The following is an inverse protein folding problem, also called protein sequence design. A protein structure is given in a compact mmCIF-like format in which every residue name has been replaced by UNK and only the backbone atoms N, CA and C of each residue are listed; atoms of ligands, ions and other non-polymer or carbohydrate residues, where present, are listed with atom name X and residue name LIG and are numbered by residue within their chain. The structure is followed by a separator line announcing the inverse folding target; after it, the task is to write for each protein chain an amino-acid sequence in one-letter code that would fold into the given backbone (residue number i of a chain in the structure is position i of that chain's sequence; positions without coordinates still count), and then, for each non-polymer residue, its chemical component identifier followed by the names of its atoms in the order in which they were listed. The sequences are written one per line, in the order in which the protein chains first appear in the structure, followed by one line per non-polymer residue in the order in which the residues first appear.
data_IF_784567048275
#
_entry.id   IF_784567048275
#
_cell.length_a   1.000
_cell.length_b   1.000
_cell.length_c   1.000
_cell.angle_alpha   90.00
_cell.angle_beta   90.00
_cell.angle_gamma   90.00
#
_symmetry.space_group_name_H-M   'P 1'
#
loop_
_entity.id
_entity.type
_entity.pdbx_description
1 polymer ?
#
# COMPACT_ATOMS: atom_id res chain seq x y z
N UNK A 1 -42.51 40.35 -18.74
CA UNK A 1 -41.57 40.78 -18.82
C UNK A 1 -40.45 39.71 -19.68
N UNK A 2 -39.71 39.69 -20.61
CA UNK A 2 -39.27 39.30 -21.36
C UNK A 2 -38.05 37.98 -21.12
N UNK A 3 -38.48 36.96 -21.19
CA UNK A 3 -37.75 35.41 -21.95
C UNK A 3 -36.98 35.84 -22.80
N UNK A 4 -35.03 35.58 -23.04
CA UNK A 4 -34.83 35.40 -24.36
C UNK A 4 -34.17 34.29 -24.94
N UNK A 5 -34.30 33.51 -25.41
CA UNK A 5 -34.18 32.49 -26.25
C UNK A 5 -32.96 32.66 -26.72
N UNK A 6 -31.44 31.60 -26.33
CA UNK A 6 -30.54 31.71 -27.42
C UNK A 6 -30.10 30.46 -28.64
N UNK A 7 -30.81 30.32 -29.40
CA UNK A 7 -30.85 29.85 -30.50
C UNK A 7 -30.18 30.83 -31.64
N UNK A 8 -28.98 30.92 -31.68
CA UNK A 8 -28.46 31.07 -33.04
C UNK A 8 -26.77 30.79 -33.74
N UNK A 9 -27.49 29.38 -34.15
CA UNK A 9 -26.67 28.80 -35.52
C UNK A 9 -25.35 29.47 -35.76
N UNK A 10 -24.75 27.96 -35.80
CA UNK A 10 -23.72 27.70 -36.19
C UNK A 10 -23.64 27.90 -37.92
N UNK A 11 -22.92 28.88 -38.39
CA UNK A 11 -22.86 28.53 -39.70
C UNK A 11 -20.76 28.62 -40.39
N UNK A 12 -21.03 27.98 -41.26
CA UNK A 12 -19.66 27.65 -41.61
C UNK A 12 -18.33 28.72 -41.67
N UNK A 13 -17.11 27.93 -41.76
CA UNK A 13 -16.21 27.87 -42.75
C UNK A 13 -15.83 26.49 -42.98
N UNK A 14 -15.68 25.98 -43.98
CA UNK A 14 -15.14 25.36 -45.36
C UNK A 14 -13.91 26.21 -45.38
N UNK A 15 -12.92 25.08 -45.87
CA UNK A 15 -11.80 25.12 -46.43
C UNK A 15 -10.20 25.77 -45.53
N UNK A 16 -9.73 24.62 -45.75
CA UNK A 16 -7.81 24.62 -46.24
C UNK A 16 -7.45 23.19 -45.92
N UNK A 17 -7.64 22.05 -46.84
CA UNK A 17 -7.35 20.50 -47.20
C UNK A 17 -6.14 20.95 -48.09
N UNK A 18 -5.05 21.09 -47.79
CA UNK A 18 -3.40 20.71 -48.42
C UNK A 18 -3.10 19.59 -47.71
N UNK A 19 -2.88 18.82 -48.63
CA UNK A 19 -2.32 16.99 -48.00
C UNK A 19 -0.72 17.30 -48.32
N UNK A 20 0.04 17.06 -47.09
CA UNK A 20 1.28 16.36 -46.85
C UNK A 20 1.39 14.49 -46.58
N UNK A 21 1.59 14.29 -47.99
CA UNK A 21 1.58 12.77 -48.26
C UNK A 21 3.15 12.60 -47.85
N UNK A 22 2.98 12.55 -46.33
CA UNK A 22 4.82 11.95 -45.91
C UNK A 22 4.63 10.30 -45.81
N UNK A 23 4.88 9.48 -46.26
CA UNK A 23 4.84 8.19 -46.48
C UNK A 23 6.13 7.69 -45.22
N UNK A 24 5.12 7.57 -44.03
CA UNK A 24 6.48 7.08 -43.12
C UNK A 24 6.30 4.88 -43.77
N UNK A 25 7.74 4.89 -43.89
CA UNK A 25 8.16 3.23 -44.02
C UNK A 25 7.85 3.02 -42.12
N UNK A 26 7.84 1.60 -42.38
CA UNK A 26 8.20 1.11 -41.29
C UNK A 26 9.16 0.59 -40.71
N UNK A 27 9.80 0.83 -39.69
CA UNK A 27 11.40 0.32 -38.87
C UNK A 27 11.75 -0.85 -39.44
N UNK A 28 12.72 -1.47 -40.33
CA UNK A 28 13.05 -2.92 -40.89
C UNK A 28 13.12 -2.87 -39.43
N UNK A 29 13.19 -4.50 -39.07
CA UNK A 29 13.92 -5.77 -38.25
C UNK A 29 15.25 -5.32 -37.39
N UNK A 30 15.47 -4.77 -36.24
CA UNK A 30 16.65 -5.06 -35.91
C UNK A 30 17.46 -6.07 -35.77
N UNK A 31 18.39 -6.23 -36.37
CA UNK A 31 19.32 -7.36 -36.09
C UNK A 31 20.06 -7.72 -34.61
N UNK A 32 19.91 -8.84 -34.42
CA UNK A 32 20.26 -9.74 -33.14
C UNK A 32 21.17 -9.32 -32.47
N UNK A 33 21.18 -8.70 -31.60
CA UNK A 33 21.93 -8.27 -29.98
C UNK A 33 21.80 -9.62 -29.22
N UNK A 34 22.71 -10.39 -29.85
CA UNK A 34 22.87 -11.58 -28.92
C UNK A 34 23.18 -11.43 -27.39
N UNK A 35 22.41 -12.02 -26.32
CA UNK A 35 22.50 -12.14 -25.43
C UNK A 35 24.04 -12.24 -24.57
N UNK A 36 24.59 -11.51 -24.45
CA UNK A 36 25.77 -11.34 -23.18
C UNK A 36 25.56 -12.75 -22.01
N UNK A 37 26.28 -13.41 -21.68
CA UNK A 37 25.95 -14.51 -20.41
C UNK A 37 25.62 -13.21 -19.38
N UNK A 38 24.18 -13.67 -18.32
CA UNK A 38 23.73 -13.08 -17.30
C UNK A 38 24.77 -13.20 -16.26
N UNK A 39 25.77 -11.74 -16.01
CA UNK A 39 26.28 -12.06 -15.10
C UNK A 39 25.10 -12.15 -13.49
N UNK A 40 24.86 -12.97 -12.89
CA UNK A 40 24.44 -12.95 -11.39
C UNK A 40 24.59 -11.92 -11.01
N UNK A 41 23.82 -10.85 -11.10
CA UNK A 41 23.75 -9.73 -9.96
C UNK A 41 23.88 -10.11 -8.71
N UNK A 42 24.69 -9.80 -8.22
CA UNK A 42 24.47 -10.06 -6.35
C UNK A 42 23.07 -10.13 -5.78
N UNK A 43 23.17 -10.66 -5.00
CA UNK A 43 21.31 -10.92 -4.33
C UNK A 43 21.27 -9.59 -3.55
N UNK A 44 20.03 -8.68 -3.88
CA UNK A 44 20.11 -7.46 -3.29
C UNK A 44 20.43 -7.37 -1.70
N UNK A 45 21.16 -6.27 -1.45
CA UNK A 45 21.39 -6.25 -0.14
C UNK A 45 19.75 -5.87 0.76
N UNK A 46 20.55 -5.74 2.18
CA UNK A 46 19.24 -5.42 3.08
C UNK A 46 18.35 -4.14 2.66
N UNK A 47 16.98 -4.11 2.25
CA UNK A 47 16.08 -3.24 1.99
C UNK A 47 15.42 -2.94 3.11
N UNK A 48 14.90 -1.19 2.62
CA UNK A 48 13.79 -0.58 3.78
C UNK A 48 12.82 -0.48 3.15
N UNK A 49 12.09 -1.47 3.85
CA UNK A 49 10.82 -1.85 3.69
C UNK A 49 9.49 -0.60 4.47
N UNK A 50 8.68 0.26 3.77
CA UNK A 50 7.87 1.07 4.60
C UNK A 50 5.84 0.08 4.49
N UNK A 51 5.45 -0.10 5.32
CA UNK A 51 4.07 -0.74 5.67
C UNK A 51 2.96 0.16 6.16
N UNK A 52 2.43 0.72 4.83
CA UNK A 52 1.48 1.90 5.33
C UNK A 52 -0.05 1.37 5.22
N UNK A 53 -0.74 1.45 6.10
CA UNK A 53 -1.78 1.00 6.57
C UNK A 53 -2.77 1.97 7.17
N UNK A 54 -4.16 1.46 7.08
CA UNK A 54 -5.21 2.55 7.55
C UNK A 54 -5.09 2.65 9.13
N UNK A 55 -5.09 1.65 9.84
CA UNK A 55 -5.61 1.16 11.06
C UNK A 55 -4.46 0.30 11.99
N UNK A 56 -4.08 0.88 13.23
CA UNK A 56 -3.50 -0.22 14.12
C UNK A 56 -4.49 -1.93 13.81
N UNK A 57 -3.60 -2.92 13.33
CA UNK A 57 -4.11 -4.48 13.34
C UNK A 57 -3.99 -4.80 12.21
N UNK A 58 -4.19 -4.17 10.82
CA UNK A 58 -4.57 -4.09 9.34
C UNK A 58 -2.97 -5.06 9.42
N UNK A 59 -1.67 -4.69 9.45
CA UNK A 59 -0.91 -5.01 8.84
C UNK A 59 -0.77 -6.49 9.60
N UNK A 60 -1.16 -6.92 11.00
CA UNK A 60 -1.12 -7.90 11.49
C UNK A 60 -2.32 -8.78 10.76
N UNK A 61 -3.47 -8.59 10.60
CA UNK A 61 -3.93 -9.55 9.78
C UNK A 61 -3.50 -9.76 8.53
N UNK A 62 -3.09 -8.56 7.72
CA UNK A 62 -2.80 -8.89 6.30
C UNK A 62 -1.36 -9.23 5.92
N UNK A 63 -0.27 -8.98 6.89
CA UNK A 63 0.98 -9.00 6.10
C UNK A 63 2.32 -9.20 7.07
N UNK A 64 1.74 -9.84 8.48
CA UNK A 64 2.91 -9.64 9.32
C UNK A 64 3.59 -10.93 9.48
N UNK A 65 3.07 -12.15 8.78
CA UNK A 65 4.12 -12.99 8.43
C UNK A 65 5.07 -12.89 7.45
N UNK A 66 5.20 -11.91 5.99
CA UNK A 66 5.67 -11.31 5.46
C UNK A 66 6.48 -10.33 5.94
N UNK A 67 6.73 -9.81 7.03
CA UNK A 67 6.96 -9.02 7.72
C UNK A 67 7.96 -9.29 8.94
N UNK A 68 7.39 -10.22 9.50
CA UNK A 68 8.58 -11.16 10.56
C UNK A 68 9.43 -11.78 9.08
N UNK A 69 8.87 -12.40 8.18
CA UNK A 69 10.18 -13.08 7.30
C UNK A 69 11.06 -11.92 6.83
N UNK A 70 10.85 -10.73 6.27
CA UNK A 70 11.55 -10.13 5.63
C UNK A 70 12.17 -9.54 7.05
N UNK A 71 11.94 -9.03 7.97
CA UNK A 71 12.89 -9.21 9.40
C UNK A 71 13.81 -9.81 9.43
N UNK A 72 13.44 -11.05 9.47
CA UNK A 72 14.30 -12.44 9.79
C UNK A 72 15.56 -12.47 8.46
N UNK A 73 15.20 -12.09 7.12
CA UNK A 73 16.24 -11.91 6.19
C UNK A 73 16.67 -11.06 6.31
N UNK A 74 17.00 -9.46 7.61
CA UNK A 74 17.94 -8.94 7.33
C UNK A 74 17.54 -7.20 6.65
N UNK A 75 16.21 -7.35 6.36
CA UNK A 75 15.09 -6.35 6.12
C UNK A 75 14.93 -5.35 7.20
N UNK A 76 14.85 -4.06 6.96
CA UNK A 76 14.28 -2.85 8.10
C UNK A 76 13.37 -2.79 7.30
N UNK A 77 11.73 -2.62 8.99
CA UNK A 77 10.77 -2.39 8.44
C UNK A 77 10.07 -1.59 9.36
N UNK A 78 9.54 -0.66 8.32
CA UNK A 78 8.89 0.68 9.26
C UNK A 78 7.37 0.85 9.49
N UNK A 79 6.17 0.90 9.78
CA UNK A 79 5.19 1.03 10.27
C UNK A 79 4.82 2.59 10.21
N UNK A 80 3.96 2.78 9.17
CA UNK A 80 3.31 4.21 8.61
C UNK A 80 1.33 3.95 9.09
N UNK A 81 1.13 3.87 10.07
CA UNK A 81 -0.41 4.09 10.35
C UNK A 81 -1.18 5.29 10.03
N UNK A 82 -2.16 5.40 9.07
CA UNK A 82 -2.75 6.65 8.79
C UNK A 82 -3.32 7.26 9.70
N UNK A 83 -4.29 6.55 10.65
CA UNK A 83 -4.77 6.55 11.01
C UNK A 83 -4.66 6.12 13.14
N UNK A 84 -5.11 6.59 14.06
CA UNK A 84 -4.83 5.50 14.91
C UNK A 84 -6.21 4.63 16.00
N UNK A 85 -6.95 4.62 15.08
CA UNK A 85 -8.39 4.01 15.57
C UNK A 85 -9.01 4.50 15.95
N UNK A 86 -9.25 5.52 16.40
CA UNK A 86 -10.07 6.22 17.46
C UNK A 86 -11.86 5.90 17.26
N UNK A 87 -11.81 5.19 16.24
CA UNK A 87 -13.35 4.92 15.92
C UNK A 87 -13.79 3.84 16.32
N UNK A 88 -13.00 2.81 16.61
CA UNK A 88 -12.68 1.09 16.14
C UNK A 88 -13.39 0.68 17.57
N UNK A 89 -13.94 1.53 18.68
CA UNK A 89 -14.50 0.71 19.86
C UNK A 89 -16.02 0.06 20.21
N UNK A 90 -16.30 -0.82 20.65
CA UNK A 90 -17.97 -0.65 20.92
C UNK A 90 -18.48 0.00 22.17
N UNK A 91 -16.83 -0.39 22.91
CA UNK A 91 -17.59 0.41 24.29
C UNK A 91 -17.84 1.61 24.39
N UNK A 92 -19.17 2.39 25.04
CA UNK A 92 -19.45 3.62 25.29
C UNK A 92 -19.10 4.59 26.09
N UNK A 93 -18.12 3.64 27.07
CA UNK A 93 -17.41 4.27 27.94
C UNK A 93 -15.97 4.82 27.66
N UNK A 94 -15.54 4.25 26.98
CA UNK A 94 -14.65 4.80 26.25
C UNK A 94 -13.95 5.89 25.46
N UNK A 95 -13.73 6.74 25.58
CA UNK A 95 -13.08 7.42 24.94
C UNK A 95 -12.53 7.91 23.85
N UNK A 96 -12.68 8.10 22.43
CA UNK A 96 -11.11 8.33 21.35
C UNK A 96 -9.84 8.29 22.11
N UNK A 97 -10.12 9.77 22.94
CA UNK A 97 -8.13 9.76 23.37
C UNK A 97 -8.26 8.24 23.98
N UNK A 98 -8.45 7.52 24.80
CA UNK A 98 -8.18 6.56 25.31
C UNK A 98 -7.94 5.17 24.44
N UNK A 99 -8.87 5.50 23.69
CA UNK A 99 -8.53 4.29 22.42
C UNK A 99 -7.99 4.40 21.62
N UNK A 100 -7.11 5.43 21.30
CA UNK A 100 -5.95 6.00 20.54
C UNK A 100 -4.87 5.15 21.57
N UNK A 101 -4.30 6.10 22.53
CA UNK A 101 -3.34 5.41 23.68
C UNK A 101 -3.76 3.97 23.74
N UNK A 102 -4.60 3.09 23.93
CA UNK A 102 -4.50 1.51 23.87
C UNK A 102 -4.06 1.14 22.72
N UNK A 103 -4.87 1.34 21.76
CA UNK A 103 -4.53 1.10 20.12
C UNK A 103 -2.88 1.26 19.88
N UNK A 104 -2.25 2.28 19.99
CA UNK A 104 -0.93 2.78 20.01
C UNK A 104 -0.06 1.53 20.44
N UNK A 105 -0.36 1.18 22.08
CA UNK A 105 0.34 0.68 22.62
C UNK A 105 0.53 -0.61 21.97
N UNK A 106 -0.71 -1.24 21.84
CA UNK A 106 -0.95 -2.36 21.43
C UNK A 106 -0.38 -2.76 20.05
N UNK A 107 -0.31 -1.96 18.71
CA UNK A 107 0.65 -2.01 17.45
C UNK A 107 2.40 -2.20 18.62
N UNK A 108 2.51 -0.83 18.82
CA UNK A 108 3.86 -1.26 19.55
C UNK A 108 4.31 -2.39 19.55
N UNK A 109 3.68 -2.85 20.57
CA UNK A 109 4.05 -4.25 21.32
C UNK A 109 4.02 -5.14 19.81
N UNK A 110 2.61 -5.06 19.23
CA UNK A 110 3.23 -6.13 17.89
C UNK A 110 4.07 -6.11 17.00
N UNK A 111 4.48 -4.92 16.87
CA UNK A 111 5.79 -3.92 16.25
C UNK A 111 6.87 -5.11 17.10
N UNK A 112 7.02 -5.16 18.05
CA UNK A 112 8.21 -5.67 19.35
C UNK A 112 8.07 -6.92 19.13
N UNK A 113 7.04 -7.72 18.85
CA UNK A 113 7.32 -9.29 18.61
C UNK A 113 7.79 -9.70 16.51
N UNK A 114 7.22 -8.47 15.92
CA UNK A 114 7.59 -8.93 14.77
C UNK A 114 9.13 -8.47 14.17
N UNK A 115 9.91 -7.60 15.32
CA UNK A 115 11.04 -6.76 15.11
C UNK A 115 10.80 -5.67 13.78
N UNK A 116 10.13 -4.90 14.11
CA UNK A 116 9.55 -3.74 13.33
C UNK A 116 10.26 -2.91 13.48
N UNK A 117 11.26 -2.06 13.09
CA UNK A 117 12.25 -1.32 13.66
C UNK A 117 11.68 0.53 13.70
N UNK A 118 10.37 0.73 13.55
CA UNK A 118 10.64 2.23 13.74
C UNK A 118 8.30 2.11 13.33
N UNK A 119 8.01 2.88 14.00
CA UNK A 119 6.71 3.05 14.25
C UNK A 119 5.91 4.63 13.85
N UNK A 120 5.32 4.89 12.99
CA UNK A 120 4.68 6.24 12.87
C UNK A 120 3.32 6.34 12.60
N UNK A 121 2.87 7.01 13.95
CA UNK A 121 1.35 6.97 13.46
C UNK A 121 0.98 8.66 13.05
N UNK A 122 0.15 8.66 12.13
CA UNK A 122 0.00 10.03 11.40
C UNK A 122 -1.15 10.76 12.23
N UNK A 123 -1.98 9.92 12.87
CA UNK A 123 -3.36 10.26 13.74
C UNK A 123 -4.30 11.21 13.11
N UNK A 124 -4.49 10.61 11.68
CA UNK A 124 -6.06 11.36 10.40
C UNK A 124 -7.08 10.89 11.30
N UNK A 125 -7.73 11.31 11.56
CA UNK A 125 -9.50 10.88 11.37
C UNK A 125 -9.62 9.23 11.11
N UNK A 126 -9.93 8.42 12.28
CA UNK A 126 -10.20 6.98 11.95
C UNK A 126 -11.65 7.44 11.28
N UNK A 127 -12.12 6.61 10.25
CA UNK A 127 -13.38 6.45 9.41
C UNK A 127 -13.85 7.76 8.79
N UNK A 128 -12.94 8.69 8.74
CA UNK A 128 -13.05 9.53 7.88
C UNK A 128 -12.19 10.33 6.93
N UNK A 129 -10.98 9.11 6.48
CA UNK A 129 -9.78 9.05 5.80
C UNK A 129 -10.16 9.08 4.39
N UNK A 130 -9.39 10.39 3.47
CA UNK A 130 -9.69 10.84 2.22
C UNK A 130 -7.84 10.86 1.67
N UNK A 131 -7.71 10.00 0.10
CA UNK A 131 -7.07 10.18 -0.62
C UNK A 131 -6.85 11.48 -1.09
N UNK A 132 -6.85 13.08 -0.19
CA UNK A 132 -6.67 14.32 -0.52
C UNK A 132 -5.85 14.31 -0.72
N UNK A 133 -5.47 15.89 -1.13
CA UNK A 133 -4.03 16.58 -1.56
C UNK A 133 -3.25 16.54 -0.42
N UNK A 134 -3.91 16.65 0.81
CA UNK A 134 -3.13 17.21 1.71
C UNK A 134 -2.62 15.99 2.50
N UNK A 135 -3.80 14.92 2.74
CA UNK A 135 -2.94 13.43 3.22
C UNK A 135 -2.08 12.80 2.22
N UNK A 136 -2.17 13.44 1.18
CA UNK A 136 -1.01 13.02 -0.71
C UNK A 136 -0.10 13.74 0.41
N UNK A 137 0.03 14.83 0.10
CA UNK A 137 1.31 15.60 1.06
C UNK A 137 2.30 15.30 2.16
N UNK A 138 1.10 14.72 3.12
CA UNK A 138 1.63 14.37 4.59
C UNK A 138 2.60 13.38 4.57
N UNK A 139 1.54 11.86 3.60
CA UNK A 139 2.65 10.62 3.36
C UNK A 139 3.76 10.83 2.35
N UNK A 140 3.70 11.79 1.37
CA UNK A 140 5.17 11.93 0.66
C UNK A 140 5.99 12.69 1.35
N UNK A 141 5.52 13.58 2.34
CA UNK A 141 6.47 14.08 3.69
C UNK A 141 7.40 12.43 4.24
N UNK A 142 6.64 11.99 5.07
CA UNK A 142 7.25 10.50 5.45
C UNK A 142 7.97 9.46 4.67
N UNK A 143 7.37 9.71 3.80
CA UNK A 143 8.27 8.82 2.37
C UNK A 143 9.54 8.95 2.26
N UNK A 144 9.87 10.43 1.60
CA UNK A 144 10.84 11.00 1.56
C UNK A 144 11.83 11.08 2.89
N UNK A 145 11.22 11.02 4.01
CA UNK A 145 12.07 10.85 5.48
C UNK A 145 12.12 9.33 5.43
N UNK A 146 11.23 8.75 5.65
CA UNK A 146 11.39 6.99 5.47
C UNK A 146 12.91 6.47 4.64
N UNK A 147 12.51 7.11 3.35
CA UNK A 147 13.28 6.31 1.93
C UNK A 147 13.39 5.27 1.81
N UNK A 148 11.95 4.37 1.57
CA UNK A 148 11.91 2.96 1.42
C UNK A 148 12.06 2.66 0.18
N UNK A 149 12.90 1.51 0.09
CA UNK A 149 12.85 0.71 -1.43
C UNK A 149 11.90 -0.33 -1.72
N UNK A 150 10.78 -0.29 -1.15
CA UNK A 150 9.91 -1.31 -0.64
C UNK A 150 8.91 -0.41 -0.52
N UNK A 151 7.11 -0.45 -0.52
CA UNK A 151 6.01 -0.26 -0.07
C UNK A 151 5.53 -1.60 0.16
N UNK A 152 4.42 -1.70 1.29
CA UNK A 152 3.64 -2.90 1.29
C UNK A 152 2.40 -1.70 1.56
N UNK A 153 1.11 -1.69 0.87
CA UNK A 153 -0.14 -1.07 1.30
C UNK A 153 -1.24 -2.02 0.81
N UNK A 154 -2.56 -1.28 1.32
CA UNK A 154 -3.93 -2.42 0.53
C UNK A 154 -4.03 -1.90 -0.49
N UNK A 155 -4.97 -3.06 -1.40
CA UNK A 155 -5.29 -2.79 -2.68
C UNK A 155 -6.61 -1.88 -2.44
N UNK A 156 -6.70 -0.82 -3.63
CA UNK A 156 -7.89 0.33 -3.26
C UNK A 156 -8.86 -0.37 -4.13
N UNK A 157 -8.49 -1.05 -4.84
CA UNK A 157 -9.68 -1.49 -5.61
C UNK A 157 -10.87 -2.69 -5.27
N UNK A 158 -10.25 -3.13 -4.05
CA UNK A 158 -11.09 -4.09 -3.39
C UNK A 158 -12.12 -3.60 -2.48
N UNK A 159 -13.27 -3.65 -3.04
CA UNK A 159 -14.43 -2.79 -2.53
C UNK A 159 -15.47 -3.80 -1.91
N UNK A 160 -15.62 -5.13 -2.14
CA UNK A 160 -16.56 -5.79 -1.53
C UNK A 160 -15.99 -7.67 -2.00
N UNK A 161 -16.47 -8.42 -0.84
CA UNK A 161 -15.99 -10.10 -1.05
C UNK A 161 -17.48 -10.62 -2.01
N UNK A 162 -17.33 -11.90 -2.17
CA UNK A 162 -18.05 -12.54 -2.32
C UNK A 162 -19.30 -12.89 -1.07
N UNK A 163 -18.83 -13.06 -0.15
CA UNK A 163 -19.14 -13.82 1.12
C UNK A 163 -19.81 -12.68 1.78
N UNK A 164 -19.80 -10.99 1.14
CA UNK A 164 -20.59 -10.26 1.44
C UNK A 164 -19.91 -9.10 2.52
N UNK A 165 -19.03 -9.29 2.51
CA UNK A 165 -17.60 -8.03 3.25
C UNK A 165 -17.42 -6.63 2.56
N UNK A 166 -17.88 -5.86 3.37
CA UNK A 166 -17.60 -4.29 2.62
C UNK A 166 -16.72 -3.87 2.72
N UNK A 167 -15.67 -3.51 2.01
CA UNK A 167 -14.15 -3.28 2.65
C UNK A 167 -13.93 -2.16 3.18
N UNK A 168 -13.57 -1.66 4.18
CA UNK A 168 -13.86 -0.20 5.21
C UNK A 168 -13.08 1.10 3.83
N UNK A 169 -14.03 1.72 3.93
CA UNK A 169 -13.56 3.28 3.04
C UNK A 169 -12.54 3.74 3.31
N UNK A 170 -11.32 3.51 4.62
CA UNK A 170 -10.42 4.02 4.89
C UNK A 170 -9.04 3.07 4.25
N UNK A 171 -9.28 1.62 4.35
CA UNK A 171 -8.64 0.97 3.81
C UNK A 171 -8.64 1.30 2.51
N UNK A 172 -9.55 1.22 1.50
CA UNK A 172 -9.15 1.89 0.17
C UNK A 172 -8.54 3.01 0.13
N UNK A 173 -9.02 4.46 0.67
CA UNK A 173 -8.31 5.61 0.84
C UNK A 173 -7.09 5.33 1.15
N UNK A 174 -6.49 4.07 1.95
CA UNK A 174 -4.88 4.15 2.41
C UNK A 174 -4.20 3.60 1.01
N UNK A 175 -4.55 2.80 0.69
CA UNK A 175 -3.83 2.46 -0.43
C UNK A 175 -3.97 3.33 -1.56
N UNK A 176 -5.47 4.06 -2.11
CA UNK A 176 -4.89 4.63 -3.18
C UNK A 176 -4.11 5.95 -2.82
N UNK A 177 -4.13 7.15 -1.53
CA UNK A 177 -3.32 7.68 -1.09
C UNK A 177 -1.96 7.30 -0.86
N UNK A 178 -1.36 6.13 -0.96
CA UNK A 178 -0.13 5.82 -1.18
C UNK A 178 0.16 4.98 -2.45
N UNK A 179 -0.98 4.87 -3.60
CA UNK A 179 0.02 4.60 -4.55
C UNK A 179 -0.07 6.13 -5.32
N UNK A 180 -1.20 7.32 -4.81
CA UNK A 180 -1.07 8.89 -5.41
C UNK A 180 0.45 9.25 -5.03
N UNK A 181 1.02 8.81 -3.74
CA UNK A 181 2.15 9.36 -3.17
C UNK A 181 3.68 8.99 -3.72
N UNK A 182 3.81 7.89 -3.75
CA UNK A 182 4.68 6.92 -4.75
C UNK A 182 4.67 7.60 -6.04
N UNK A 183 3.35 7.55 -6.39
CA UNK A 183 3.78 8.31 -8.13
C UNK A 183 2.79 8.92 -8.59
N UNK A 184 3.51 10.60 -9.13
CA UNK A 184 4.46 10.94 -9.05
C UNK A 184 4.91 11.42 -7.34
N UNK A 185 4.73 11.23 -6.92
CA UNK A 185 4.84 12.16 -5.28
C UNK A 185 6.28 12.17 -4.63
N UNK A 186 6.84 11.17 -4.52
CA UNK A 186 7.70 11.04 -3.68
C UNK A 186 9.22 11.23 -4.68
N UNK A 187 8.77 10.79 -5.82
CA UNK A 187 10.03 10.33 -6.80
C UNK A 187 10.15 11.77 -7.28
N UNK A 188 9.51 12.31 -7.94
CA UNK A 188 9.42 13.81 -8.86
C UNK A 188 9.70 14.77 -8.49
N UNK A 189 11.27 15.33 -8.80
CA UNK A 189 11.69 16.51 -8.09
C UNK A 189 11.28 17.60 -8.42
N UNK A 190 10.20 17.67 -9.05
CA UNK A 190 9.40 18.92 -9.25
C UNK A 190 8.51 19.11 -8.54
N UNK A 191 7.76 17.91 -8.01
CA UNK A 191 6.44 17.68 -6.84
C UNK A 191 6.81 18.22 -5.48
N UNK A 192 5.98 19.10 -5.00
CA UNK A 192 6.05 19.42 -3.53
C UNK A 192 7.66 20.26 -3.10
N UNK A 193 7.92 21.08 -4.13
CA UNK A 193 8.77 22.31 -3.94
C UNK A 193 9.23 22.58 -2.04
N UNK A 194 8.21 22.59 -1.85
CA UNK A 194 8.15 23.30 -0.37
C UNK A 194 8.80 22.02 0.70
N UNK A 195 8.65 20.40 0.65
CA UNK A 195 9.17 19.76 1.04
C UNK A 195 10.97 19.45 0.58
N UNK A 196 11.07 19.75 -0.59
CA UNK A 196 12.49 19.96 -0.73
C UNK A 196 13.15 21.00 -0.27
N UNK A 197 12.78 22.11 -0.16
CA UNK A 197 13.41 23.61 0.95
C UNK A 197 13.34 23.23 2.29
N UNK A 198 13.08 22.22 2.97
CA UNK A 198 13.15 21.65 4.25
C UNK A 198 13.82 20.82 4.23
N UNK A 199 14.96 20.19 3.13
CA UNK A 199 15.77 19.15 2.49
C UNK A 199 14.89 17.72 2.46
N UNK A 200 13.87 17.42 2.00
CA UNK A 200 13.08 16.11 2.00
C UNK A 200 13.11 16.03 0.70
N UNK A 201 14.35 15.59 0.28
CA UNK A 201 14.63 15.29 -1.07
C UNK A 201 14.16 14.43 -1.79
N UNK A 202 13.61 14.12 -3.08
CA UNK A 202 12.98 13.35 -4.12
C UNK A 202 14.15 11.92 -3.85
N UNK A 203 12.56 10.55 -3.49
CA UNK A 203 12.99 9.47 -3.17
C UNK A 203 12.00 8.29 -4.11
N UNK A 204 12.93 7.61 -5.21
CA UNK A 204 12.07 6.52 -5.81
C UNK A 204 11.74 5.38 -4.86
N UNK A 205 10.73 5.26 -4.87
CA UNK A 205 10.42 3.29 -4.40
C UNK A 205 10.19 2.67 -5.47
N UNK A 206 10.80 1.61 -5.14
CA UNK A 206 11.08 0.87 -6.23
C UNK A 206 10.02 -0.52 -6.38
N UNK A 207 9.52 -0.84 -5.64
CA UNK A 207 8.63 -2.10 -5.51
C UNK A 207 7.07 -1.97 -4.46
N UNK A 208 6.39 -1.87 -4.92
CA UNK A 208 5.03 -2.12 -4.28
C UNK A 208 4.21 -3.52 -4.14
N UNK A 209 4.18 -3.60 -3.09
CA UNK A 209 3.25 -5.01 -2.45
C UNK A 209 1.78 -4.34 -2.23
N UNK A 210 1.01 -5.03 -2.81
CA UNK A 210 -0.65 -4.44 -2.29
C UNK A 210 -0.97 -5.75 -1.70
N UNK A 211 -1.23 -5.78 -0.18
CA UNK A 211 -2.63 -6.80 0.10
C UNK A 211 -3.76 -6.82 0.06
N UNK A 212 -4.44 -8.23 0.15
CA UNK A 212 -5.92 -8.47 0.19
C UNK A 212 -6.56 -7.74 -1.38
N UNK A 213 -5.41 -7.84 -2.26
CA UNK A 213 -5.75 -7.85 -3.80
C UNK A 213 -6.32 -9.30 -4.43
N UNK A 214 -7.49 -8.44 -5.41
CA UNK A 214 -8.14 -9.65 -6.52
C UNK A 214 -7.65 -10.71 -6.77
N UNK A 215 -6.75 -9.98 -7.45
CA UNK A 215 -5.59 -10.17 -8.79
C UNK A 215 -4.22 -10.83 -7.94
N UNK A 216 -3.79 -11.31 -7.07
CA UNK A 216 -2.40 -11.52 -6.59
C UNK A 216 -1.50 -12.01 -7.89
N UNK A 217 -0.30 -11.77 -8.05
CA UNK A 217 0.98 -12.50 -9.02
C UNK A 217 1.84 -12.41 -7.79
N UNK A 218 2.38 -12.27 -6.51
CA UNK A 218 3.15 -13.47 -5.64
C UNK A 218 2.44 -13.44 -4.90
N UNK A 219 3.31 -14.81 -4.05
CA UNK A 219 2.62 -15.41 -2.99
C UNK A 219 4.13 -15.44 -1.85
N UNK A 220 3.78 -14.91 -0.35
CA UNK A 220 4.87 -15.19 0.15
C UNK A 220 4.65 -16.21 1.28
N UNK A 221 5.94 -17.29 1.11
CA UNK A 221 5.80 -18.82 2.31
C UNK A 221 6.08 -17.69 3.35
N UNK A 222 5.23 -18.30 4.88
CA UNK A 222 5.04 -17.32 6.40
C UNK A 222 5.19 -19.25 7.04
N UNK A 223 5.24 -19.62 6.50
CA UNK A 223 5.04 -21.03 7.54
C UNK A 223 5.78 -21.16 8.56
N UNK A 224 6.72 -20.77 8.81
CA UNK A 224 8.05 -20.55 9.44
C UNK A 224 7.64 -19.00 10.48
N UNK A 225 6.87 -18.41 9.82
CA UNK A 225 6.65 -17.16 10.86
C UNK A 225 4.89 -17.02 11.13
N UNK A 226 4.29 -17.76 10.61
CA UNK A 226 2.98 -17.56 10.63
C UNK A 226 2.85 -17.99 12.76
N UNK A 227 3.37 -18.36 13.46
CA UNK A 227 3.37 -18.19 14.68
C UNK A 227 3.58 -16.99 15.52
N UNK A 228 4.24 -16.30 14.18
CA UNK A 228 5.07 -14.91 15.00
C UNK A 228 3.96 -13.88 14.51
N UNK A 229 3.23 -14.11 13.72
CA UNK A 229 1.94 -13.38 13.06
C UNK A 229 1.28 -13.64 13.99
N UNK A 230 0.79 -14.78 14.16
CA UNK A 230 -0.46 -14.90 15.36
C UNK A 230 -0.12 -13.93 16.94
N UNK A 231 0.78 -14.26 16.71
CA UNK A 231 1.32 -13.76 18.65
C UNK A 231 1.14 -11.99 18.39
N UNK A 232 1.86 -11.27 17.19
CA UNK A 232 2.12 -10.11 16.93
C UNK A 232 0.19 -9.39 17.14
N UNK A 233 -0.68 -10.24 16.20
CA UNK A 233 -2.01 -9.82 16.14
C UNK A 233 -2.78 -10.54 17.70
N UNK A 234 -2.56 -11.13 18.58
CA UNK A 234 -2.85 -11.25 19.95
C UNK A 234 -1.99 -10.13 20.78
N UNK A 235 -1.81 -9.25 20.23
CA UNK A 235 -1.28 -8.23 20.95
C UNK A 235 -2.35 -6.91 20.71
N UNK A 236 -3.26 -7.08 19.92
CA UNK A 236 -4.62 -5.82 19.51
C UNK A 236 -5.23 -6.58 20.53
N UNK A 237 -5.49 -6.39 21.48
CA UNK A 237 -6.49 -7.23 22.69
C UNK A 237 -8.01 -6.50 23.01
N UNK A 238 -8.01 -4.75 22.60
CA UNK A 238 -9.20 -4.02 22.27
C UNK A 238 -9.46 -4.42 21.10
N UNK A 239 -9.20 -4.99 20.09
CA UNK A 239 -9.76 -5.27 18.81
C UNK A 239 -10.23 -6.83 18.89
N UNK A 240 -9.53 -7.70 19.41
CA UNK A 240 -10.24 -9.23 19.65
C UNK A 240 -11.05 -9.18 20.59
N UNK A 241 -11.12 -8.68 21.51
CA UNK A 241 -11.82 -8.67 23.04
C UNK A 241 -11.56 -10.28 23.41
N UNK A 242 -12.23 -11.14 23.64
CA UNK A 242 -12.13 -12.44 23.89
C UNK A 242 -12.47 -13.70 22.55
N UNK A 243 -11.82 -13.17 21.50
CA UNK A 243 -12.09 -13.77 20.15
C UNK A 243 -10.70 -14.17 19.83
N UNK A 244 -10.08 -15.34 19.89
CA UNK A 244 -8.54 -16.37 18.95
C UNK A 244 -8.89 -15.90 17.46
N UNK A 245 -8.17 -15.08 16.77
CA UNK A 245 -8.54 -14.87 15.73
C UNK A 245 -7.50 -16.40 14.36
N UNK A 246 -6.78 -17.40 15.46
CA UNK A 246 -6.23 -18.33 14.68
C UNK A 246 -6.56 -19.32 13.91
N UNK A 247 -7.76 -19.76 14.18
CA UNK A 247 -8.97 -20.71 13.26
C UNK A 247 -8.88 -19.99 12.03
N UNK A 248 -9.02 -18.27 11.88
CA UNK A 248 -9.81 -17.96 10.70
C UNK A 248 -8.40 -17.64 10.14
N UNK A 249 -7.16 -16.93 10.61
CA UNK A 249 -5.72 -16.83 10.49
C UNK A 249 -5.17 -17.94 9.72
N UNK A 250 -5.30 -19.32 9.85
CA UNK A 250 -5.02 -20.47 9.39
C UNK A 250 -5.75 -20.84 8.25
N UNK A 251 -6.99 -20.82 8.12
CA UNK A 251 -7.91 -21.03 6.97
C UNK A 251 -7.44 -19.87 6.24
N UNK A 252 -7.45 -18.44 5.97
CA UNK A 252 -6.94 -18.07 4.96
C UNK A 252 -5.19 -18.14 4.44
N UNK A 253 -4.34 -18.14 5.46
CA UNK A 253 -3.11 -18.61 5.26
C UNK A 253 -2.84 -20.00 4.47
N UNK A 254 -3.78 -20.96 4.56
CA UNK A 254 -3.75 -22.36 4.05
C UNK A 254 -4.33 -21.85 2.53
N UNK A 255 -5.62 -21.46 2.34
CA UNK A 255 -6.09 -21.08 0.95
C UNK A 255 -5.58 -19.89 0.35
N UNK A 256 -4.49 -19.21 0.41
CA UNK A 256 -3.59 -18.31 0.09
C UNK A 256 -2.67 -18.99 -0.26
N UNK A 257 -2.04 -20.52 0.17
CA UNK A 257 -1.13 -21.40 -0.13
C UNK A 257 -1.24 -22.13 -0.80
N UNK A 258 -2.67 -22.45 -0.86
CA UNK A 258 -3.02 -23.58 -2.13
C UNK A 258 -3.41 -22.94 -4.05
N UNK A 259 -3.02 -21.66 -3.61
CA UNK A 259 -2.96 -21.02 -4.70
C UNK A 259 -1.73 -21.01 -5.45
N UNK A 260 -0.76 -21.09 -4.48
CA UNK A 260 0.34 -21.75 -5.66
C UNK A 260 1.30 -22.78 -4.73
N UNK A 261 1.05 -24.25 -5.54
CA UNK A 261 1.29 -25.13 -5.31
C UNK A 261 2.76 -25.31 -4.65
N UNK A 262 3.62 -25.67 -3.99
CA UNK A 262 4.67 -26.09 -3.55
C UNK A 262 4.81 -25.07 -2.55
N UNK A 263 4.63 -23.85 -2.78
CA UNK A 263 4.93 -22.45 -1.61
C UNK A 263 4.81 -22.93 -0.02
N UNK A 264 4.32 -23.73 0.10
CA UNK A 264 4.50 -24.08 1.90
C UNK A 264 3.32 -24.21 2.34
N UNK A 265 3.04 -24.13 3.62
CA UNK A 265 1.36 -24.44 4.44
C UNK A 265 1.09 -23.48 4.60
N UNK A 266 1.21 -22.22 4.55
CA UNK A 266 0.84 -21.17 5.11
C UNK A 266 1.53 -20.20 3.63
N UNK A 267 0.51 -18.95 3.13
CA UNK A 267 1.12 -18.10 2.79
C UNK A 267 0.70 -16.49 2.99
N UNK A 268 1.23 -15.73 2.39
CA UNK A 268 0.45 -14.22 2.61
C UNK A 268 0.13 -13.90 0.99
N UNK A 269 -0.25 -13.47 -0.02
CA UNK A 269 -0.78 -12.83 -1.24
C UNK A 269 -0.61 -11.59 -1.81
N UNK A 270 -0.27 -11.28 -2.70
CA UNK A 270 -0.46 -9.60 -2.62
C UNK A 270 -0.57 -9.51 -4.09
N UNK A 271 -1.04 -8.31 -4.70
CA UNK A 271 -0.25 -7.93 -6.40
C UNK A 271 1.44 -6.94 -5.89
N UNK A 272 1.94 -7.51 -6.29
CA UNK A 272 3.64 -7.01 -6.73
C UNK A 272 3.84 -6.17 -7.48
N UNK A 273 3.86 -5.12 -7.76
CA UNK A 273 4.18 -4.20 -9.10
C UNK A 273 5.80 -3.65 -8.62
N UNK A 274 6.73 -3.65 -9.95
CA UNK A 274 8.36 -3.00 -9.89
C UNK A 274 7.66 -1.63 -10.57
N UNK A 275 8.56 -0.61 -10.21
CA UNK A 275 9.12 0.28 -10.45
C UNK A 275 10.35 0.92 -11.44
N UNK A 276 10.09 1.41 -12.55
CA UNK A 276 11.14 1.89 -13.20
C UNK A 276 11.69 2.94 -13.01
#
# INVERSE_FOLDING_TARGET
MSVTDPTETLHDRHDLAEEDQRTSQPPGPIDGQTASPHATEPPPGPKRIAVVMAHPDDAEFGCAGSVARWVKEGHSVVYILLTSGDQGGEDSDVTPETLVATREAEQLAACEILGVSETIFLRLPDGELTADLATRKLLVRTLRTVRPDVVVSMDPSFLWSDSGYINHPDHRAAGQVTLDAIFPGTGNPMAYLDLRAEGLLPHKVREIYLEAAKDPNVWIDITETFDQKLRALRADVSQLHDWDPEEMMRTWASESAAQQPGIGEYAESFKHITLE
#
